data_IF_398636006151
#
_entry.id   IF_398636006151
#
_cell.length_a   1.000
_cell.length_b   1.000
_cell.length_c   1.000
_cell.angle_alpha   90.00
_cell.angle_beta   90.00
_cell.angle_gamma   90.00
#
_symmetry.space_group_name_H-M   'P 1'
#
loop_
_entity.id
_entity.type
_entity.pdbx_description
1 polymer ?
#
# COMPACT_ATOMS: atom_id res chain seq x y z
N UNK A 1 -16.24 -1.28 23.69
CA UNK A 1 -15.20 -1.68 23.09
C UNK A 1 -14.11 -2.23 24.31
N UNK A 2 -13.65 -3.36 24.11
CA UNK A 2 -11.71 -3.58 24.62
C UNK A 2 -10.98 -2.51 24.18
N UNK A 3 -10.11 -2.30 24.62
CA UNK A 3 -8.79 -1.93 23.77
C UNK A 3 -8.36 -2.52 22.78
N UNK A 4 -8.23 -4.05 22.95
CA UNK A 4 -8.13 -5.53 21.88
C UNK A 4 -8.91 -5.16 20.87
N UNK A 5 -10.35 -4.76 21.04
CA UNK A 5 -11.41 -4.96 20.11
C UNK A 5 -10.99 -3.60 19.34
N UNK A 6 -10.85 -2.66 19.55
CA UNK A 6 -10.41 -1.14 19.18
C UNK A 6 -9.14 -1.59 17.97
N UNK A 7 -7.94 -2.06 18.42
CA UNK A 7 -6.81 -2.36 17.71
C UNK A 7 -7.08 -3.16 16.61
N UNK A 8 -8.10 -4.33 16.84
CA UNK A 8 -8.30 -5.29 16.20
C UNK A 8 -9.23 -4.66 15.19
N UNK A 9 -9.84 -4.00 14.90
CA UNK A 9 -10.81 -2.77 14.19
C UNK A 9 -9.74 -1.74 13.35
N UNK A 10 -9.25 -1.38 13.85
CA UNK A 10 -7.87 -0.85 13.23
C UNK A 10 -7.15 -1.30 11.85
N UNK A 11 -6.29 -2.17 12.69
CA UNK A 11 -5.62 -3.25 12.18
C UNK A 11 -6.51 -4.17 10.82
N UNK A 12 -7.78 -4.57 10.91
CA UNK A 12 -8.44 -4.87 10.02
C UNK A 12 -8.94 -4.10 8.80
N UNK A 13 -9.10 -3.15 9.20
CA UNK A 13 -9.88 -1.53 8.74
C UNK A 13 -8.37 -1.09 7.34
N UNK A 14 -6.88 -1.03 8.14
CA UNK A 14 -5.90 -0.98 7.55
C UNK A 14 -5.45 -1.99 6.57
N UNK A 15 -5.60 -2.87 6.67
CA UNK A 15 -5.69 -3.91 5.85
C UNK A 15 -6.09 -3.86 4.87
N UNK A 16 -8.07 -3.72 5.03
CA UNK A 16 -8.40 -3.59 4.03
C UNK A 16 -8.38 -2.28 3.27
N UNK A 17 -7.79 -1.22 3.73
CA UNK A 17 -7.59 -0.20 2.22
C UNK A 17 -6.28 -0.25 1.85
N UNK A 18 -5.31 -1.15 2.23
CA UNK A 18 -3.91 -1.65 1.76
C UNK A 18 -4.65 -2.54 0.50
N UNK A 19 -5.28 -3.75 1.11
CA UNK A 19 -5.84 -4.58 -0.19
C UNK A 19 -6.11 -3.80 -1.31
N UNK A 20 -6.94 -2.60 -1.09
CA UNK A 20 -8.06 -1.88 -2.10
C UNK A 20 -6.90 -1.03 -2.67
N UNK A 21 -6.25 -0.13 -2.42
CA UNK A 21 -4.59 0.33 -3.05
C UNK A 21 -4.07 -0.65 -3.73
N UNK A 22 -3.96 -1.56 -2.87
CA UNK A 22 -3.00 -2.49 -3.84
C UNK A 22 -3.69 -3.16 -5.17
N UNK A 23 -5.36 -3.36 -5.14
CA UNK A 23 -6.02 -4.23 -6.31
C UNK A 23 -6.05 -2.68 -7.30
N UNK A 24 -5.90 -1.45 -6.53
CA UNK A 24 -6.32 -0.33 -7.43
C UNK A 24 -5.03 -0.14 -8.51
N UNK A 25 -3.56 -0.24 -7.99
CA UNK A 25 -2.65 -0.18 -8.46
C UNK A 25 -2.14 -1.55 -9.12
N UNK A 26 -2.72 -2.41 -8.70
CA UNK A 26 -2.74 -4.08 -9.68
C UNK A 26 -3.50 -4.17 -11.02
N UNK A 27 -4.11 -3.24 -10.57
CA UNK A 27 -5.57 -4.46 -11.96
C UNK A 27 -6.33 -2.80 -13.00
N UNK A 28 -6.68 -1.97 -11.63
CA UNK A 28 -6.96 -1.09 -12.92
C UNK A 28 -6.80 0.73 -13.68
N UNK A 29 -5.39 0.31 -12.87
CA UNK A 29 -4.07 1.25 -13.67
C UNK A 29 -4.05 0.50 -14.84
N UNK A 30 -4.10 -0.47 -15.27
CA UNK A 30 -3.57 -1.54 -16.49
C UNK A 30 -4.64 -1.70 -17.05
N UNK A 31 -5.95 -1.98 -16.73
CA UNK A 31 -7.34 -1.68 -17.60
C UNK A 31 -6.96 -0.28 -18.68
N UNK A 32 -6.53 0.73 -18.13
CA UNK A 32 -6.51 2.18 -18.80
C UNK A 32 -5.37 1.88 -19.69
N UNK A 33 -4.55 0.87 -19.79
CA UNK A 33 -3.10 0.95 -20.46
C UNK A 33 -3.53 1.65 -21.95
N UNK A 34 -4.06 1.11 -22.85
CA UNK A 34 -4.22 2.18 -24.23
C UNK A 34 -4.17 3.26 -24.08
N UNK A 35 -4.71 3.99 -23.05
CA UNK A 35 -4.54 5.34 -22.95
C UNK A 35 -3.40 5.94 -22.45
N UNK A 36 -2.69 4.77 -21.21
CA UNK A 36 -1.56 5.34 -20.66
C UNK A 36 -0.42 5.26 -21.64
N UNK A 37 0.01 4.51 -22.49
CA UNK A 37 0.74 4.66 -24.01
C UNK A 37 0.77 5.58 -24.72
N UNK A 38 -0.15 6.61 -24.74
CA UNK A 38 -0.55 7.70 -25.20
C UNK A 38 0.93 9.08 -24.81
N UNK A 39 0.85 8.74 -23.14
CA UNK A 39 2.11 9.43 -22.70
C UNK A 39 3.57 8.41 -22.58
N UNK A 40 4.52 8.73 -22.60
CA UNK A 40 5.68 8.01 -22.22
C UNK A 40 6.40 9.04 -21.32
N UNK A 41 7.50 7.90 -20.21
CA UNK A 41 8.19 7.70 -19.37
C UNK A 41 9.65 7.64 -19.90
N UNK A 42 10.23 8.50 -19.66
CA UNK A 42 12.20 7.77 -19.95
C UNK A 42 12.05 6.69 -21.56
N UNK A 43 11.24 7.64 -22.65
CA UNK A 43 11.48 7.25 -23.82
C UNK A 43 10.46 5.72 -24.08
N UNK A 44 10.06 5.29 -23.24
CA UNK A 44 9.07 4.13 -23.11
C UNK A 44 7.40 4.32 -23.48
N UNK A 45 6.75 3.39 -23.69
CA UNK A 45 5.05 3.75 -23.21
C UNK A 45 5.02 3.37 -21.90
N UNK A 46 3.99 4.58 -21.43
CA UNK A 46 4.00 4.48 -20.06
C UNK A 46 3.16 3.31 -19.25
N UNK A 47 2.92 3.00 -20.00
CA UNK A 47 1.99 1.59 -19.51
C UNK A 47 2.98 0.15 -19.17
N UNK A 48 4.07 0.20 -20.29
CA UNK A 48 4.95 -0.83 -20.02
C UNK A 48 5.90 -0.29 -19.03
N UNK A 49 6.47 0.79 -19.14
CA UNK A 49 7.12 1.16 -17.58
C UNK A 49 6.45 0.64 -16.54
N UNK A 50 5.79 0.64 -15.99
CA UNK A 50 4.48 0.98 -15.40
C UNK A 50 4.60 -0.72 -14.68
N UNK A 51 4.58 -1.37 -15.81
CA UNK A 51 4.63 -3.42 -15.88
C UNK A 51 6.01 -3.58 -15.44
N UNK A 52 6.78 -2.34 -16.01
CA UNK A 52 8.39 -3.04 -15.49
C UNK A 52 9.10 -2.85 -14.36
N UNK A 53 9.03 -1.91 -14.20
CA UNK A 53 9.55 -1.12 -12.64
C UNK A 53 8.53 -0.18 -11.88
N UNK A 54 7.83 0.36 -12.58
CA UNK A 54 6.93 1.10 -12.08
C UNK A 54 6.43 0.95 -10.61
N UNK A 55 5.26 -0.25 -10.76
CA UNK A 55 4.61 -1.13 -10.08
C UNK A 55 5.17 -1.88 -8.97
N UNK A 56 6.81 -2.22 -9.44
CA UNK A 56 7.07 -2.82 -8.94
C UNK A 56 7.58 -1.23 -7.30
N UNK A 57 8.21 -0.44 -7.74
CA UNK A 57 8.61 1.01 -7.38
C UNK A 57 7.16 1.10 -6.14
N UNK A 58 5.92 0.96 -6.81
CA UNK A 58 4.72 1.77 -6.10
C UNK A 58 4.34 0.90 -5.05
N UNK A 59 4.84 -0.80 -4.86
CA UNK A 59 4.70 -1.79 -3.93
C UNK A 59 5.51 -1.71 -3.02
N UNK A 60 6.96 -1.28 -3.55
CA UNK A 60 8.18 -0.98 -2.23
C UNK A 60 7.27 0.17 -1.28
N UNK A 61 7.31 1.14 -1.62
CA UNK A 61 6.72 2.50 -1.19
C UNK A 61 5.58 2.12 -0.14
N UNK A 62 4.67 1.18 -0.91
CA UNK A 62 3.38 0.53 -0.28
C UNK A 62 3.44 -0.77 1.23
N UNK A 63 4.39 -1.45 1.27
CA UNK A 63 5.38 -1.86 2.12
C UNK A 63 5.93 -0.76 3.14
N UNK A 64 6.54 0.02 2.95
CA UNK A 64 6.73 1.20 4.23
C UNK A 64 6.00 1.58 4.48
N UNK A 65 4.90 2.08 4.14
CA UNK A 65 3.71 3.30 4.35
C UNK A 65 2.88 1.63 5.34
N UNK A 66 2.76 1.09 4.64
CA UNK A 66 1.72 0.13 5.65
C UNK A 66 2.33 -0.47 6.97
N UNK A 67 3.52 -0.47 7.02
CA UNK A 67 4.30 -1.02 8.13
C UNK A 67 5.03 -0.21 9.17
N UNK A 68 4.91 1.05 8.80
CA UNK A 68 4.88 2.29 9.36
C UNK A 68 3.34 2.68 10.02
N UNK A 69 2.67 2.34 9.20
CA UNK A 69 1.12 2.55 9.86
C UNK A 69 0.67 1.93 10.61
N UNK A 70 0.87 0.39 10.64
CA UNK A 70 0.85 -0.66 11.69
C UNK A 70 1.63 -0.56 12.94
N UNK A 71 2.88 -0.19 12.97
CA UNK A 71 3.45 0.42 13.78
C UNK A 71 3.13 1.12 14.60
N UNK A 72 2.54 2.53 14.60
CA UNK A 72 1.30 3.67 15.03
C UNK A 72 0.20 3.16 15.49
N UNK A 73 -0.71 1.96 14.71
CA UNK A 73 -1.45 1.61 15.50
C UNK A 73 -1.29 0.79 16.93
N UNK A 74 -0.24 -0.42 16.82
CA UNK A 74 0.64 -1.19 17.59
C UNK A 74 1.10 0.24 18.75
N UNK A 75 1.43 1.29 18.67
CA UNK A 75 1.87 2.29 19.63
C UNK A 75 0.69 2.94 20.29
N UNK A 76 -0.62 3.30 19.58
CA UNK A 76 -1.78 3.78 20.13
C UNK A 76 -2.68 2.47 20.68
N UNK A 77 -2.09 1.93 21.45
CA UNK A 77 -2.86 0.43 21.55
C UNK A 77 -2.38 -0.20 22.98
N UNK A 78 -0.40 -0.24 22.62
CA UNK A 78 0.16 -0.21 23.67
C UNK A 78 0.27 -1.79 23.22
N UNK A 79 0.45 -2.25 22.16
CA UNK A 79 1.14 -3.36 21.66
C UNK A 79 2.68 -2.89 20.73
N UNK A 80 3.38 -2.28 20.97
CA UNK A 80 4.51 -1.64 20.73
C UNK A 80 5.49 -2.45 21.05
N UNK A 81 6.53 -3.40 20.60
CA UNK A 81 7.34 -4.36 21.00
C UNK A 81 8.71 -3.40 21.32
N UNK A 82 8.68 -1.70 21.67
CA UNK A 82 9.92 -0.98 21.45
C UNK A 82 9.73 -0.47 23.24
N UNK A 83 9.20 -0.95 23.62
CA UNK A 83 8.80 -0.71 25.06
C UNK A 83 9.85 -1.44 25.98
N UNK A 84 10.53 -2.56 25.61
CA UNK A 84 10.72 -3.86 26.62
C UNK A 84 12.48 -3.80 26.60
N UNK A 85 13.34 -2.40 26.38
CA UNK A 85 14.52 -2.49 26.56
C UNK A 85 14.70 -1.05 27.30
#
# INVERSE_FOLDING_TARGET
MSNKDAYWAKTKNHMIVTLVLWAFFSLVIFMFGSELNTMSFLGYPLAYYMTAQGSLLAFVIMLFWTANKQEKIDEEHGFSEREED
#
